data_IF_031506759311
#
_entry.id   IF_031506759311
#
_cell.length_a   1.000
_cell.length_b   1.000
_cell.length_c   1.000
_cell.angle_alpha   90.00
_cell.angle_beta   90.00
_cell.angle_gamma   90.00
#
_symmetry.space_group_name_H-M   'P 1'
#
loop_
_entity.id
_entity.type
_entity.pdbx_description
1 polymer ?
#
# COMPACT_ATOMS: atom_id res chain seq x y z
N UNK A 1 -70.32 -27.36 -20.54
CA UNK A 1 -68.97 -27.73 -20.47
C UNK A 1 -68.52 -26.57 -20.47
N UNK A 2 -68.11 -26.07 -18.93
CA UNK A 2 -67.75 -24.84 -18.60
C UNK A 2 -66.17 -25.03 -19.10
N UNK A 3 -65.58 -24.04 -20.38
CA UNK A 3 -63.86 -23.36 -20.36
C UNK A 3 -63.32 -22.57 -19.45
N UNK A 4 -62.70 -23.22 -17.89
CA UNK A 4 -62.04 -21.84 -17.64
C UNK A 4 -61.03 -21.68 -17.87
N UNK A 5 -60.86 -20.31 -18.39
CA UNK A 5 -59.98 -19.46 -19.03
C UNK A 5 -58.68 -19.26 -17.85
N UNK A 6 -57.65 -19.30 -17.87
CA UNK A 6 -56.64 -19.27 -16.65
C UNK A 6 -55.79 -18.66 -17.06
N UNK A 7 -56.20 -17.23 -16.32
CA UNK A 7 -55.06 -16.33 -16.97
C UNK A 7 -53.58 -16.76 -16.20
N UNK A 8 -52.39 -16.77 -16.93
CA UNK A 8 -51.04 -17.03 -16.84
C UNK A 8 -49.99 -16.06 -17.33
N UNK A 9 -50.65 -14.31 -17.52
CA UNK A 9 -49.66 -13.97 -17.41
C UNK A 9 -48.34 -13.32 -16.87
N UNK A 10 -49.00 -13.18 -15.22
CA UNK A 10 -48.12 -13.15 -14.39
C UNK A 10 -47.88 -13.76 -13.64
N UNK A 11 -46.94 -15.18 -14.40
CA UNK A 11 -46.35 -16.01 -14.07
C UNK A 11 -44.75 -16.79 -14.55
N UNK A 12 -43.88 -16.50 -13.75
CA UNK A 12 -42.67 -16.78 -14.23
C UNK A 12 -42.46 -18.21 -15.20
N UNK A 13 -41.67 -17.80 -16.15
CA UNK A 13 -41.44 -18.04 -17.49
C UNK A 13 -41.61 -20.08 -17.10
N UNK A 14 -40.73 -20.19 -16.42
CA UNK A 14 -40.86 -21.87 -16.17
C UNK A 14 -42.60 -22.05 -15.84
N UNK A 15 -43.09 -21.84 -14.89
CA UNK A 15 -44.34 -22.06 -14.70
C UNK A 15 -45.69 -22.03 -15.82
N UNK A 16 -45.11 -20.92 -16.68
CA UNK A 16 -45.93 -21.13 -18.22
C UNK A 16 -45.63 -22.08 -19.07
N UNK A 17 -44.70 -22.45 -18.98
CA UNK A 17 -43.92 -23.42 -20.34
C UNK A 17 -44.77 -24.60 -19.65
N UNK A 18 -44.52 -24.76 -18.11
CA UNK A 18 -45.72 -26.12 -17.66
C UNK A 18 -46.68 -26.20 -17.84
N UNK A 19 -47.23 -24.74 -17.61
CA UNK A 19 -49.07 -24.65 -17.50
C UNK A 19 -49.24 -25.18 -18.60
N UNK A 20 -48.56 -24.21 -20.18
CA UNK A 20 -49.40 -25.13 -21.40
C UNK A 20 -48.90 -25.98 -21.65
N UNK A 21 -48.08 -27.16 -21.38
CA UNK A 21 -47.86 -28.39 -21.82
C UNK A 21 -48.63 -29.27 -21.00
N UNK A 22 -48.80 -28.71 -19.88
CA UNK A 22 -49.93 -29.30 -19.03
C UNK A 22 -51.62 -29.11 -19.56
N UNK A 23 -51.77 -27.96 -20.38
CA UNK A 23 -53.30 -27.45 -20.74
C UNK A 23 -53.61 -28.44 -21.98
N UNK A 24 -52.60 -29.02 -22.95
CA UNK A 24 -52.72 -29.69 -24.23
C UNK A 24 -52.36 -28.86 -25.30
N UNK A 25 -51.45 -29.69 -25.89
CA UNK A 25 -50.55 -29.51 -26.64
C UNK A 25 -51.00 -29.15 -28.58
N UNK A 26 -52.33 -29.68 -28.49
CA UNK A 26 -53.10 -30.03 -29.94
C UNK A 26 -54.04 -28.39 -30.13
N UNK A 27 -53.59 -27.45 -29.59
CA UNK A 27 -54.51 -26.35 -30.29
C UNK A 27 -53.87 -24.78 -29.92
N UNK A 28 -52.79 -24.75 -29.83
CA UNK A 28 -51.69 -23.78 -30.22
C UNK A 28 -51.59 -23.69 -31.83
N UNK A 29 -52.31 -22.78 -32.36
CA UNK A 29 -52.02 -22.21 -33.65
C UNK A 29 -50.63 -21.68 -33.97
N UNK A 30 -50.05 -21.81 -35.36
CA UNK A 30 -49.03 -21.20 -35.84
C UNK A 30 -48.73 -20.17 -35.49
N UNK A 31 -49.33 -19.16 -35.75
CA UNK A 31 -49.54 -17.72 -35.06
C UNK A 31 -48.64 -17.71 -33.91
N UNK A 32 -49.40 -18.36 -33.10
CA UNK A 32 -48.54 -18.11 -31.26
C UNK A 32 -47.71 -19.02 -31.02
N UNK A 33 -46.95 -20.13 -31.80
CA UNK A 33 -46.07 -20.52 -31.81
C UNK A 33 -44.79 -19.41 -32.48
N UNK A 34 -44.78 -18.52 -33.33
CA UNK A 34 -44.36 -17.67 -33.85
C UNK A 34 -43.82 -16.59 -32.39
N UNK A 35 -45.21 -16.29 -32.24
CA UNK A 35 -45.10 -15.19 -31.15
C UNK A 35 -44.02 -16.00 -29.98
N UNK A 36 -43.89 -16.88 -29.28
CA UNK A 36 -43.51 -17.02 -28.15
C UNK A 36 -41.97 -17.34 -28.68
N UNK A 37 -41.65 -17.83 -29.90
CA UNK A 37 -39.97 -17.98 -29.97
C UNK A 37 -39.71 -16.59 -30.37
N UNK A 38 -40.32 -15.79 -30.57
CA UNK A 38 -39.95 -14.36 -31.01
C UNK A 38 -39.41 -13.84 -29.53
N UNK A 39 -40.30 -14.05 -29.05
CA UNK A 39 -40.19 -14.00 -27.14
C UNK A 39 -38.81 -14.38 -26.18
N UNK A 40 -38.84 -15.15 -26.76
CA UNK A 40 -37.68 -15.83 -25.98
C UNK A 40 -36.35 -15.41 -26.64
N UNK A 41 -36.64 -15.31 -28.30
CA UNK A 41 -35.44 -14.89 -28.86
C UNK A 41 -35.05 -13.20 -28.23
N UNK A 42 -36.07 -12.57 -27.73
CA UNK A 42 -35.94 -11.11 -26.89
C UNK A 42 -35.40 -11.27 -26.32
N UNK A 43 -35.49 -12.10 -24.60
CA UNK A 43 -35.16 -12.22 -23.65
C UNK A 43 -33.85 -12.40 -23.64
N UNK A 44 -33.61 -13.44 -24.05
CA UNK A 44 -32.12 -14.26 -24.67
C UNK A 44 -30.97 -12.94 -25.08
N UNK A 45 -31.29 -12.03 -25.70
CA UNK A 45 -30.51 -11.07 -26.34
C UNK A 45 -30.43 -10.15 -25.20
N UNK A 46 -31.85 -9.83 -24.25
CA UNK A 46 -31.66 -8.65 -23.36
C UNK A 46 -30.40 -9.02 -22.39
N UNK A 47 -31.29 -10.41 -21.46
CA UNK A 47 -29.94 -11.24 -21.06
C UNK A 47 -28.76 -10.76 -20.73
N UNK A 48 -28.51 -10.97 -22.45
CA UNK A 48 -26.81 -10.78 -22.93
C UNK A 48 -26.62 -9.43 -22.77
N UNK A 49 -27.01 -8.74 -23.13
CA UNK A 49 -27.24 -7.12 -23.03
C UNK A 49 -26.52 -6.66 -21.94
N UNK A 50 -27.43 -6.75 -20.71
CA UNK A 50 -27.63 -6.42 -19.31
C UNK A 50 -26.55 -6.94 -18.79
N UNK A 51 -25.78 -8.54 -19.12
CA UNK A 51 -24.67 -9.02 -18.38
C UNK A 51 -23.14 -8.05 -18.62
N UNK A 52 -23.19 -7.72 -20.06
CA UNK A 52 -22.25 -6.75 -20.87
C UNK A 52 -22.39 -5.41 -20.25
N UNK A 53 -23.36 -4.86 -20.44
CA UNK A 53 -23.66 -3.47 -20.02
C UNK A 53 -23.06 -3.58 -17.85
N UNK A 54 -23.49 -4.39 -17.21
CA UNK A 54 -22.96 -5.14 -15.55
C UNK A 54 -21.37 -5.33 -15.58
N UNK A 55 -20.94 -6.09 -16.48
CA UNK A 55 -19.55 -6.41 -16.62
C UNK A 55 -18.65 -5.00 -17.05
N UNK A 56 -19.07 -4.30 -18.00
CA UNK A 56 -18.37 -2.74 -18.27
C UNK A 56 -18.36 -1.62 -16.70
N UNK A 57 -19.60 -1.71 -16.17
CA UNK A 57 -19.85 -0.99 -15.14
C UNK A 57 -18.70 -1.01 -13.98
N UNK A 58 -18.61 -2.70 -13.96
CA UNK A 58 -17.81 -3.27 -12.83
C UNK A 58 -15.73 -2.72 -13.23
N UNK A 59 -15.65 -3.31 -14.35
CA UNK A 59 -14.56 -2.76 -15.27
C UNK A 59 -13.91 -1.12 -15.09
N UNK A 60 -15.50 -0.13 -15.00
CA UNK A 60 -14.98 1.32 -14.98
C UNK A 60 -14.87 1.58 -13.33
N UNK A 61 -15.48 1.02 -12.21
CA UNK A 61 -15.72 1.23 -11.10
C UNK A 61 -14.22 0.45 -10.42
N UNK A 62 -13.65 -0.38 -11.14
CA UNK A 62 -12.39 -0.89 -10.36
C UNK A 62 -11.53 -0.15 -11.48
N UNK A 63 -10.99 0.88 -12.28
CA UNK A 63 -10.72 1.76 -13.12
C UNK A 63 -10.77 2.85 -12.33
N UNK A 64 -11.90 2.99 -11.87
CA UNK A 64 -11.70 4.44 -10.96
C UNK A 64 -11.28 4.32 -9.67
N UNK A 65 -11.28 2.87 -9.23
CA UNK A 65 -10.91 2.38 -7.54
C UNK A 65 -9.49 2.76 -7.84
N UNK A 66 -8.72 2.20 -8.87
CA UNK A 66 -7.15 2.47 -9.28
C UNK A 66 -6.38 3.75 -9.06
N UNK A 67 -7.44 4.78 -10.08
CA UNK A 67 -7.06 6.19 -10.13
C UNK A 67 -7.18 6.84 -9.07
N UNK A 68 -8.16 6.74 -8.89
CA UNK A 68 -8.13 7.16 -6.71
C UNK A 68 -7.06 6.54 -5.63
N UNK A 69 -6.78 5.41 -5.89
CA UNK A 69 -5.70 5.14 -4.99
C UNK A 69 -4.39 5.73 -5.80
N UNK A 70 -4.39 5.96 -6.93
CA UNK A 70 -2.82 6.56 -7.19
C UNK A 70 -2.77 7.72 -6.84
N UNK A 71 -4.03 8.42 -7.18
CA UNK A 71 -4.28 10.06 -6.76
C UNK A 71 -3.42 10.36 -5.31
N UNK A 72 -4.58 9.43 -4.43
CA UNK A 72 -4.40 9.16 -3.00
C UNK A 72 -2.98 9.24 -2.52
N UNK A 73 -2.77 8.40 -3.15
CA UNK A 73 -0.81 7.76 -3.01
C UNK A 73 0.08 8.87 -2.97
N UNK A 74 -0.17 9.65 -4.29
CA UNK A 74 0.85 10.68 -4.73
C UNK A 74 1.08 11.76 -3.85
N UNK A 75 -0.28 12.53 -3.73
CA UNK A 75 -0.83 13.32 -3.09
C UNK A 75 -1.33 13.48 -1.65
N UNK A 76 -1.40 12.18 -0.44
CA UNK A 76 -1.51 12.13 0.56
C UNK A 76 -0.58 11.29 1.40
N UNK A 77 -0.27 10.40 0.88
CA UNK A 77 0.69 9.43 1.48
C UNK A 77 1.80 9.59 1.65
N UNK A 78 2.00 10.13 0.24
CA UNK A 78 3.92 10.24 0.11
C UNK A 78 4.49 11.45 0.50
N UNK A 79 3.81 12.59 0.46
CA UNK A 79 3.91 13.31 1.61
C UNK A 79 3.93 13.29 3.27
N UNK A 80 2.66 12.36 3.53
CA UNK A 80 2.70 11.95 4.76
C UNK A 80 3.75 11.26 5.22
N UNK A 81 3.99 10.26 4.40
CA UNK A 81 5.56 9.58 4.78
C UNK A 81 6.73 10.13 5.34
N UNK A 82 6.75 11.21 4.14
CA UNK A 82 8.28 12.14 4.10
C UNK A 82 8.25 13.16 5.66
N UNK A 83 6.77 13.50 6.29
CA UNK A 83 7.26 14.00 7.46
C UNK A 83 7.40 13.06 8.52
N UNK A 84 7.17 11.64 8.53
CA UNK A 84 7.07 11.10 9.44
C UNK A 84 8.27 9.63 9.52
N UNK A 85 9.03 10.20 8.31
CA UNK A 85 9.97 9.30 7.68
C UNK A 85 11.66 10.11 8.77
N UNK A 86 12.00 9.01 9.58
CA UNK A 86 13.01 9.04 9.89
C UNK A 86 14.38 9.03 8.96
N UNK A 87 15.34 9.92 8.91
CA UNK A 87 15.88 10.82 8.15
C UNK A 87 17.44 11.08 8.75
N UNK A 88 18.70 10.34 8.20
CA UNK A 88 19.88 10.72 8.84
C UNK A 88 20.63 11.66 7.73
N UNK A 89 21.47 12.56 8.09
CA UNK A 89 21.87 13.66 7.16
C UNK A 89 23.54 13.43 7.61
N UNK A 90 24.34 13.42 6.85
CA UNK A 90 26.00 13.78 6.63
C UNK A 90 26.02 14.71 7.03
N UNK A 91 26.97 14.95 8.92
CA UNK A 91 27.11 16.43 8.86
C UNK A 91 28.79 16.28 9.44
N UNK A 92 29.18 15.35 9.54
CA UNK A 92 31.28 15.59 10.17
C UNK A 92 31.46 14.35 9.50
N UNK A 93 32.91 14.28 9.67
CA UNK A 93 33.80 13.21 9.47
C UNK A 93 34.81 13.47 10.20
N UNK A 94 36.19 12.90 10.77
CA UNK A 94 37.50 13.13 11.41
C UNK A 94 37.87 11.27 11.54
N UNK A 95 39.19 11.81 11.25
CA UNK A 95 39.93 10.35 10.97
C UNK A 95 41.05 10.29 12.33
N UNK A 96 41.46 9.46 13.00
CA UNK A 96 42.65 9.21 14.09
C UNK A 96 43.75 9.79 13.72
N UNK A 97 44.77 10.48 14.06
CA UNK A 97 45.88 10.67 13.82
C UNK A 97 47.31 9.72 12.93
N UNK A 98 46.83 8.53 13.20
CA UNK A 98 47.42 7.09 12.59
C UNK A 98 46.46 6.81 11.34
N UNK A 99 45.76 7.55 10.63
CA UNK A 99 44.98 6.42 9.76
C UNK A 99 43.75 5.24 10.12
N UNK A 100 43.53 4.96 11.33
CA UNK A 100 43.58 4.08 11.50
C UNK A 100 41.27 3.90 11.83
N UNK A 101 41.16 4.65 12.05
CA UNK A 101 39.71 4.79 12.47
C UNK A 101 39.56 5.77 11.94
N UNK A 102 38.28 5.89 11.46
CA UNK A 102 37.32 6.81 10.23
C UNK A 102 36.04 7.29 11.40
N UNK A 103 35.94 8.81 11.38
CA UNK A 103 34.07 8.74 12.29
C UNK A 103 33.35 9.50 11.36
N UNK A 104 31.92 8.83 10.94
CA UNK A 104 31.34 9.61 10.33
C UNK A 104 29.52 10.30 11.77
N UNK A 105 29.76 11.19 11.14
CA UNK A 105 28.77 11.44 12.44
C UNK A 105 27.33 12.05 11.26
N UNK A 106 26.32 11.81 11.69
CA UNK A 106 24.91 11.80 11.30
C UNK A 106 23.92 13.01 11.78
N UNK A 107 23.45 13.56 11.61
CA UNK A 107 22.11 14.22 12.14
C UNK A 107 20.99 13.36 12.08
N UNK A 108 19.98 12.65 12.71
CA UNK A 108 19.26 11.95 12.95
C UNK A 108 17.85 13.05 13.43
N UNK A 109 17.22 13.11 12.01
CA UNK A 109 15.62 13.50 12.41
C UNK A 109 14.45 12.40 12.68
N UNK A 110 14.37 12.52 14.06
CA UNK A 110 12.85 11.61 14.15
C UNK A 110 11.65 12.13 13.64
N UNK A 111 11.33 13.18 12.86
CA UNK A 111 9.92 13.39 12.56
C UNK A 111 9.29 14.70 12.90
N UNK A 112 8.25 15.14 13.16
CA UNK A 112 7.68 16.29 13.20
C UNK A 112 7.50 16.83 14.53
N UNK A 113 7.68 15.68 15.64
CA UNK A 113 7.45 15.69 17.05
C UNK A 113 8.72 14.95 18.16
N UNK A 114 10.29 14.89 17.20
CA UNK A 114 11.09 14.16 17.67
C UNK A 114 12.01 15.41 17.65
N UNK A 115 12.75 15.66 18.55
CA UNK A 115 13.92 15.96 18.58
C UNK A 115 15.36 15.61 18.00
N UNK A 116 16.19 16.53 17.60
CA UNK A 116 17.29 15.65 17.09
C UNK A 116 18.04 14.91 17.68
N UNK A 117 18.95 13.71 17.04
CA UNK A 117 19.89 13.27 17.30
C UNK A 117 21.15 13.20 16.93
N UNK A 118 21.95 12.98 17.28
CA UNK A 118 23.39 12.61 16.88
C UNK A 118 24.17 11.40 16.96
N UNK A 119 24.27 10.79 15.74
CA UNK A 119 24.86 9.23 15.46
C UNK A 119 26.47 9.32 14.78
N UNK A 120 26.76 8.38 15.29
CA UNK A 120 28.26 8.64 14.79
C UNK A 120 29.04 7.11 14.55
N UNK A 121 29.21 6.67 13.64
CA UNK A 121 29.69 5.61 12.96
C UNK A 121 30.95 5.37 12.83
N UNK A 122 32.12 4.26 13.35
CA UNK A 122 33.14 3.91 13.40
C UNK A 122 33.36 3.54 12.06
N UNK A 123 34.54 3.96 11.01
CA UNK A 123 35.02 2.89 10.04
C UNK A 123 36.47 2.84 9.92
N UNK A 124 36.72 1.32 10.19
CA UNK A 124 38.10 0.99 10.10
C UNK A 124 38.38 -0.05 9.46
N UNK A 125 39.49 0.88 8.41
CA UNK A 125 40.29 0.72 7.19
C UNK A 125 39.57 0.12 6.56
N UNK A 126 38.63 0.21 5.77
CA UNK A 126 37.87 -0.66 4.48
C UNK A 126 37.07 -1.70 4.63
N UNK A 127 36.71 -1.50 5.92
CA UNK A 127 35.41 -2.71 6.96
C UNK A 127 34.38 -2.31 5.72
N UNK A 128 33.68 -2.88 5.55
CA UNK A 128 32.30 -2.41 4.98
C UNK A 128 31.16 -2.60 6.38
N UNK A 129 31.58 -2.89 7.41
CA UNK A 129 30.50 -2.65 8.60
C UNK A 129 31.40 -1.60 9.41
N UNK A 130 29.94 -0.25 9.21
CA UNK A 130 29.80 0.38 10.43
C UNK A 130 29.69 -0.05 11.65
N UNK A 131 30.04 0.45 12.81
CA UNK A 131 29.79 0.12 14.15
C UNK A 131 29.27 1.69 15.03
N UNK A 132 28.07 1.53 15.22
CA UNK A 132 27.54 2.79 16.15
C UNK A 132 28.47 3.04 17.17
N UNK A 133 29.29 4.16 17.46
CA UNK A 133 30.06 4.50 19.15
C UNK A 133 29.54 5.02 19.68
N UNK A 134 28.92 6.16 19.06
CA UNK A 134 27.93 7.28 20.15
C UNK A 134 26.58 7.81 19.17
N UNK A 135 25.25 7.70 19.90
CA UNK A 135 24.38 7.86 20.21
C UNK A 135 23.51 8.96 21.37
N UNK A 136 23.68 9.96 20.78
CA UNK A 136 22.93 11.21 21.65
C UNK A 136 21.85 12.13 21.22
N UNK A 137 20.68 12.46 22.14
CA UNK A 137 19.11 12.88 21.83
C UNK A 137 19.71 14.27 22.46
N UNK A 138 18.66 15.08 21.79
CA UNK A 138 19.24 16.66 22.26
C UNK A 138 19.64 17.06 21.74
N UNK A 139 20.23 16.93 20.64
CA UNK A 139 21.74 17.13 20.42
C UNK A 139 21.29 17.31 18.36
N UNK A 140 22.21 18.34 18.15
CA UNK A 140 22.39 18.76 16.79
C UNK A 140 23.22 19.18 16.08
N UNK A 141 24.49 18.98 16.60
CA UNK A 141 25.91 19.11 16.29
C UNK A 141 26.77 18.37 16.61
N UNK A 142 27.59 18.10 15.97
CA UNK A 142 29.20 16.48 16.30
C UNK A 142 30.34 17.49 16.12
N UNK A 143 30.45 17.61 17.59
CA UNK A 143 31.72 18.38 18.09
C UNK A 143 32.98 17.26 18.06
N UNK A 144 33.77 16.98 17.01
CA UNK A 144 34.46 15.82 17.32
C UNK A 144 36.01 16.04 17.37
N UNK A 145 36.40 15.66 18.26
CA UNK A 145 38.16 15.84 18.57
C UNK A 145 38.58 14.33 19.24
N UNK A 146 40.33 14.88 19.13
CA UNK A 146 41.05 13.29 19.48
C UNK A 146 41.62 13.68 20.67
N UNK A 147 41.87 12.70 21.80
CA UNK A 147 42.49 12.98 22.66
C UNK A 147 43.44 12.21 22.52
N UNK A 148 43.77 11.35 21.84
CA UNK A 148 44.95 10.15 21.08
C UNK A 148 44.40 9.52 20.04
N UNK A 149 45.45 8.64 19.70
CA UNK A 149 45.03 7.73 17.67
C UNK A 149 44.05 6.89 18.64
N UNK A 150 43.84 6.43 19.65
CA UNK A 150 42.84 5.17 19.73
C UNK A 150 41.23 5.96 20.50
N UNK A 151 41.92 6.81 21.32
CA UNK A 151 40.85 7.84 21.87
C UNK A 151 39.95 8.73 21.59
N UNK A 152 38.40 9.22 21.41
CA UNK A 152 37.80 10.51 20.47
C UNK A 152 36.96 10.81 21.48
N UNK A 153 36.90 12.36 21.81
CA UNK A 153 35.97 12.96 22.27
C UNK A 153 34.71 13.43 21.06
N UNK A 154 33.44 12.99 21.55
CA UNK A 154 32.33 13.54 20.58
C UNK A 154 31.42 14.22 21.75
N UNK A 155 30.95 15.61 21.34
CA UNK A 155 29.97 16.36 22.19
C UNK A 155 30.47 16.36 23.70
N UNK A 156 31.81 16.13 24.42
CA UNK A 156 32.51 15.74 25.53
C UNK A 156 32.15 15.03 26.14
N UNK A 157 31.95 13.46 25.26
CA UNK A 157 31.91 12.03 26.05
C UNK A 157 33.20 11.39 24.99
N UNK A 158 34.20 11.11 25.81
CA UNK A 158 35.56 10.21 25.74
C UNK A 158 34.67 8.74 25.49
N UNK A 159 35.60 8.33 24.12
CA UNK A 159 35.10 6.67 23.84
C UNK A 159 36.42 5.91 23.30
N UNK A 160 37.27 5.22 24.12
CA UNK A 160 37.64 4.35 23.62
C UNK A 160 37.73 3.47 22.01
N UNK A 161 38.26 3.43 21.35
CA UNK A 161 37.88 2.59 20.20
C UNK A 161 38.83 1.65 20.11
N UNK A 162 38.06 0.28 19.57
CA UNK A 162 37.05 0.37 18.52
C UNK A 162 35.85 0.05 19.88
N UNK A 163 36.05 -0.95 20.75
CA UNK A 163 34.93 -1.18 21.59
C UNK A 163 34.02 -0.13 22.52
N UNK A 164 34.20 1.05 22.54
CA UNK A 164 34.21 1.91 23.02
C UNK A 164 32.69 2.44 22.81
N UNK A 165 31.70 2.90 23.38
CA UNK A 165 30.40 2.99 23.10
C UNK A 165 29.64 4.30 24.32
N UNK A 166 28.90 5.40 23.70
CA UNK A 166 28.09 6.42 24.27
C UNK A 166 26.64 5.77 23.79
N UNK A 167 25.48 5.55 24.53
CA UNK A 167 24.45 5.66 24.39
C UNK A 167 23.49 6.30 25.36
N UNK A 168 22.69 7.11 24.82
CA UNK A 168 22.17 8.31 25.88
C UNK A 168 21.06 7.22 26.55
N UNK A 169 20.63 5.61 26.07
CA UNK A 169 19.58 5.18 26.54
C UNK A 169 20.08 3.99 27.38
N UNK A 170 21.56 3.82 27.79
CA UNK A 170 22.37 2.90 28.38
C UNK A 170 22.46 4.22 29.56
N UNK A 171 22.18 3.41 30.46
CA UNK A 171 22.26 4.46 31.84
C UNK A 171 22.33 2.75 33.11
#
# INVERSE_FOLDING_TARGET
MIYLKVDVSGLPFLLKVVALVRIGNHNLDSSKKVDLEDDIVAEKKIKSIKKRTFLVIIIAMLSGIFLCGYIGKKYIIEPLDELFKSSEEFIAESSSSDGKYDIQAYLVNGGATTDWAVVCYLNIGGSKKKETIYNDYHINKAEISWADKDTVIINGHEIDLPDGKYDWTEK
#
